data_IF_080703444322
#
_entry.id   IF_080703444322
#
_cell.length_a   1.000
_cell.length_b   1.000
_cell.length_c   1.000
_cell.angle_alpha   90.00
_cell.angle_beta   90.00
_cell.angle_gamma   90.00
#
_symmetry.space_group_name_H-M   'P 1'
#
loop_
_entity.id
_entity.type
_entity.pdbx_description
1 polymer ?
#
# COMPACT_ATOMS: atom_id res chain seq x y z
N UNK A 1 -51.78 -17.28 -1.06
CA UNK A 1 -50.92 -17.21 -2.34
C UNK A 1 -50.34 -15.67 -1.82
N UNK A 2 -50.86 -14.43 -1.33
CA UNK A 2 -49.80 -13.79 -0.92
C UNK A 2 -48.93 -13.35 -0.26
N UNK A 3 -48.54 -13.91 0.85
CA UNK A 3 -47.63 -14.33 1.78
C UNK A 3 -46.14 -14.88 1.06
N UNK A 4 -46.12 -15.82 0.19
CA UNK A 4 -45.09 -16.65 -0.51
C UNK A 4 -44.03 -15.52 -1.54
N UNK A 5 -45.05 -14.68 -2.03
CA UNK A 5 -45.24 -13.11 -3.34
C UNK A 5 -44.29 -12.44 -2.23
N UNK A 6 -44.22 -11.87 -0.91
CA UNK A 6 -43.29 -10.87 -0.31
C UNK A 6 -42.01 -11.99 -0.34
N UNK A 7 -42.11 -12.94 0.66
CA UNK A 7 -40.60 -13.58 0.66
C UNK A 7 -39.74 -13.73 -0.43
N UNK A 8 -40.36 -14.18 -1.56
CA UNK A 8 -39.67 -14.06 -3.04
C UNK A 8 -38.90 -12.79 -3.46
N UNK A 9 -40.18 -11.84 -3.29
CA UNK A 9 -39.36 -10.50 -3.48
C UNK A 9 -38.09 -9.85 -2.48
N UNK A 10 -38.52 -9.77 -1.04
CA UNK A 10 -37.63 -9.83 -0.05
C UNK A 10 -36.09 -10.43 -0.02
N UNK A 11 -36.53 -11.94 -0.45
CA UNK A 11 -35.31 -12.29 -0.55
C UNK A 11 -33.94 -12.35 -2.02
N UNK A 12 -35.22 -11.32 -3.23
CA UNK A 12 -34.24 -11.11 -4.59
C UNK A 12 -34.10 -10.11 -4.39
N UNK A 13 -34.25 -9.27 -3.09
CA UNK A 13 -33.91 -7.54 -2.49
C UNK A 13 -32.33 -7.87 -2.11
N UNK A 14 -32.43 -8.75 -1.15
CA UNK A 14 -30.84 -9.10 -0.33
C UNK A 14 -29.68 -9.90 -1.16
N UNK A 15 -30.45 -10.56 -1.98
CA UNK A 15 -29.01 -11.16 -3.08
C UNK A 15 -28.63 -10.00 -3.96
N UNK A 16 -29.36 -8.79 -4.32
CA UNK A 16 -29.42 -7.98 -5.37
C UNK A 16 -28.55 -6.97 -4.42
N UNK A 17 -28.46 -6.85 -3.27
CA UNK A 17 -27.92 -5.80 -2.61
C UNK A 17 -26.48 -6.63 -1.61
N UNK A 18 -26.89 -8.03 -1.88
CA UNK A 18 -25.24 -8.85 -2.52
C UNK A 18 -24.20 -8.64 -3.04
N UNK A 19 -24.57 -8.65 -3.99
CA UNK A 19 -24.24 -8.64 -5.84
C UNK A 19 -23.87 -6.64 -5.76
N UNK A 20 -24.52 -6.19 -5.36
CA UNK A 20 -24.21 -4.95 -4.56
C UNK A 20 -22.80 -4.90 -3.53
N UNK A 21 -22.93 -5.20 -2.95
CA UNK A 21 -22.30 -5.43 -1.62
C UNK A 21 -20.52 -5.71 -2.22
N UNK A 22 -20.68 -6.55 -3.04
CA UNK A 22 -19.05 -7.37 -3.90
C UNK A 22 -18.59 -6.58 -4.51
N UNK A 23 -19.68 -5.45 -5.27
CA UNK A 23 -18.77 -4.92 -6.03
C UNK A 23 -18.38 -2.92 -5.81
N UNK A 24 -19.14 -2.62 -4.73
CA UNK A 24 -19.05 -1.19 -4.52
C UNK A 24 -18.62 -0.96 -3.10
N UNK A 25 -17.30 -2.15 -2.51
CA UNK A 25 -16.68 -1.73 -0.73
C UNK A 25 -15.48 -1.84 -1.85
N UNK A 26 -14.94 -0.23 -2.31
CA UNK A 26 -13.73 0.40 -1.89
C UNK A 26 -13.42 0.43 -0.37
N UNK A 27 -12.22 0.12 0.36
CA UNK A 27 -12.01 0.62 1.21
C UNK A 27 -12.18 -0.19 2.93
N UNK A 28 -11.60 -0.82 3.59
CA UNK A 28 -11.51 -1.41 4.70
C UNK A 28 -12.99 -1.67 5.70
N UNK A 29 -12.97 -2.80 5.98
CA UNK A 29 -14.54 -3.54 6.55
C UNK A 29 -13.79 -4.77 6.87
N UNK A 30 -13.83 -5.21 8.02
CA UNK A 30 -13.57 -6.76 8.69
C UNK A 30 -13.84 -8.29 8.02
N UNK A 31 -15.03 -7.87 7.16
CA UNK A 31 -15.97 -9.05 6.61
C UNK A 31 -15.47 -9.78 5.72
N UNK A 32 -14.45 -9.41 4.93
CA UNK A 32 -13.41 -10.32 4.15
C UNK A 32 -13.76 -12.20 4.41
N UNK A 33 -13.77 -12.67 5.87
CA UNK A 33 -14.22 -13.69 5.62
C UNK A 33 -15.67 -14.42 5.47
N UNK A 34 -16.52 -13.81 5.92
CA UNK A 34 -17.65 -14.10 5.67
C UNK A 34 -18.49 -13.64 4.14
N UNK A 35 -18.00 -13.05 3.27
CA UNK A 35 -17.96 -13.30 1.80
C UNK A 35 -17.16 -14.40 1.14
N UNK A 36 -16.05 -15.18 1.94
CA UNK A 36 -15.96 -16.59 1.06
C UNK A 36 -16.68 -17.48 1.59
N UNK A 37 -17.18 -17.27 2.96
CA UNK A 37 -18.02 -18.55 3.38
C UNK A 37 -19.37 -18.51 2.30
N UNK A 38 -19.81 -17.59 2.57
CA UNK A 38 -20.92 -17.40 1.21
C UNK A 38 -21.44 -17.46 -0.34
N UNK A 39 -19.95 -17.36 -0.91
CA UNK A 39 -19.22 -17.69 -1.76
C UNK A 39 -19.44 -19.57 -1.86
N UNK A 40 -19.37 -20.26 -0.93
CA UNK A 40 -19.29 -21.61 -0.78
C UNK A 40 -20.43 -21.78 -0.51
N UNK A 41 -21.05 -21.14 0.10
CA UNK A 41 -22.75 -21.46 -0.13
C UNK A 41 -23.17 -21.31 -0.91
N UNK A 42 -23.03 -20.67 -2.21
CA UNK A 42 -23.85 -20.56 -3.20
C UNK A 42 -23.15 -21.09 -4.21
N UNK A 43 -21.92 -21.89 -4.70
CA UNK A 43 -21.35 -22.69 -4.96
C UNK A 43 -22.03 -24.17 -4.80
N UNK A 44 -22.22 -24.45 -3.81
CA UNK A 44 -23.06 -25.39 -2.72
C UNK A 44 -24.47 -25.68 -3.27
N UNK A 45 -25.10 -24.83 -3.78
CA UNK A 45 -26.89 -24.79 -3.50
C UNK A 45 -26.95 -24.96 -4.94
N UNK A 46 -25.78 -24.68 -6.30
CA UNK A 46 -26.47 -25.47 -7.16
C UNK A 46 -27.60 -24.96 -8.05
N UNK A 47 -27.84 -24.17 -7.70
CA UNK A 47 -29.04 -23.39 -8.82
C UNK A 47 -28.91 -22.41 -9.67
N UNK A 48 -29.64 -22.82 -10.91
CA UNK A 48 -29.43 -22.44 -12.40
C UNK A 48 -29.79 -20.84 -12.10
N UNK A 49 -29.18 -19.95 -11.73
CA UNK A 49 -29.30 -18.62 -11.74
C UNK A 49 -29.42 -17.92 -13.20
N UNK A 50 -30.77 -17.85 -13.33
CA UNK A 50 -31.08 -17.37 -14.82
C UNK A 50 -31.80 -16.09 -14.69
N UNK A 51 -31.10 -15.17 -15.27
CA UNK A 51 -31.36 -13.08 -15.24
C UNK A 51 -32.22 -13.39 -16.42
N UNK A 52 -33.20 -12.56 -15.95
CA UNK A 52 -34.41 -11.88 -17.07
C UNK A 52 -33.59 -10.93 -18.04
N UNK A 53 -33.86 -10.64 -18.68
CA UNK A 53 -33.19 -10.09 -20.30
C UNK A 53 -33.42 -8.51 -19.55
N UNK A 54 -34.46 -8.25 -18.65
CA UNK A 54 -34.03 -6.82 -18.40
C UNK A 54 -32.82 -6.42 -16.97
N UNK A 55 -33.09 -7.78 -16.42
CA UNK A 55 -32.18 -7.69 -14.86
C UNK A 55 -30.73 -7.37 -15.48
N UNK A 56 -30.41 -8.34 -16.57
CA UNK A 56 -29.15 -8.17 -17.33
C UNK A 56 -28.23 -7.22 -17.98
N UNK A 57 -29.79 -6.17 -18.75
CA UNK A 57 -29.07 -5.18 -18.80
C UNK A 57 -29.40 -4.19 -17.61
N UNK A 58 -29.68 -4.10 -16.94
CA UNK A 58 -29.77 -3.25 -15.96
C UNK A 58 -27.60 -3.50 -14.93
N UNK A 59 -27.76 -4.91 -15.17
CA UNK A 59 -26.55 -5.01 -14.55
C UNK A 59 -25.54 -4.69 -15.54
N UNK A 60 -25.52 -4.72 -16.56
CA UNK A 60 -24.45 -4.30 -17.59
C UNK A 60 -24.48 -3.05 -17.78
N UNK A 61 -25.53 -2.11 -17.57
CA UNK A 61 -25.35 -0.80 -17.30
C UNK A 61 -24.57 0.11 -15.80
N UNK A 62 -25.21 -0.56 -15.01
CA UNK A 62 -24.41 -0.06 -13.73
C UNK A 62 -22.87 -0.93 -13.85
N UNK A 63 -22.07 -2.00 -14.26
CA UNK A 63 -21.18 -2.05 -14.63
C UNK A 63 -20.03 -1.45 -15.42
N UNK A 64 -20.71 -0.79 -16.59
CA UNK A 64 -20.56 0.03 -17.50
C UNK A 64 -20.08 1.48 -16.53
N UNK A 65 -21.12 2.09 -16.02
CA UNK A 65 -20.93 3.49 -15.31
C UNK A 65 -19.89 3.11 -14.43
N UNK A 66 -19.73 1.98 -13.11
CA UNK A 66 -18.99 1.99 -12.32
C UNK A 66 -17.52 2.01 -13.10
N UNK A 67 -17.56 1.36 -13.80
CA UNK A 67 -15.95 1.01 -15.11
C UNK A 67 -15.93 2.66 -14.98
N UNK A 68 -16.48 3.27 -16.27
CA UNK A 68 -16.17 4.32 -16.67
C UNK A 68 -15.42 5.39 -15.34
N UNK A 69 -16.58 5.81 -14.39
CA UNK A 69 -16.37 6.22 -13.25
C UNK A 69 -14.81 6.13 -12.71
N UNK A 70 -14.29 4.55 -12.19
CA UNK A 70 -13.08 4.38 -11.87
C UNK A 70 -12.06 4.33 -12.95
N UNK A 71 -12.11 4.49 -13.99
CA UNK A 71 -11.24 4.44 -14.91
C UNK A 71 -11.26 6.18 -15.24
N UNK A 72 -12.06 7.10 -14.93
CA UNK A 72 -11.87 8.43 -15.14
C UNK A 72 -10.85 9.02 -13.40
N UNK A 73 -11.45 8.15 -12.54
CA UNK A 73 -10.82 8.39 -11.19
C UNK A 73 -9.26 7.88 -11.16
N UNK A 74 -8.96 6.72 -12.19
CA UNK A 74 -7.53 6.03 -12.70
C UNK A 74 -6.88 7.57 -13.31
N UNK A 75 -7.16 7.68 -14.19
CA UNK A 75 -6.82 8.82 -15.16
C UNK A 75 -6.56 10.51 -14.03
N UNK A 76 -7.44 10.56 -13.50
CA UNK A 76 -7.09 11.76 -12.39
C UNK A 76 -6.30 11.53 -10.92
N UNK A 77 -5.93 10.39 -10.51
CA UNK A 77 -4.93 9.99 -9.58
C UNK A 77 -3.56 10.12 -10.06
N UNK A 78 -3.45 9.49 -11.30
CA UNK A 78 -2.48 9.44 -12.03
C UNK A 78 -1.79 10.65 -12.66
N UNK A 79 -2.33 11.83 -11.99
CA UNK A 79 -2.18 13.38 -12.44
C UNK A 79 -0.78 13.83 -11.27
N UNK A 80 -1.13 12.89 -10.21
CA UNK A 80 -0.62 13.47 -9.00
C UNK A 80 0.87 12.48 -8.82
N UNK A 81 2.05 13.12 -8.45
CA UNK A 81 2.82 12.46 -8.10
C UNK A 81 3.42 11.90 -6.63
N UNK A 82 2.34 12.04 -6.02
CA UNK A 82 2.33 11.47 -4.19
C UNK A 82 1.90 10.35 -4.78
N UNK A 83 3.16 9.56 -3.59
CA UNK A 83 3.08 7.67 -3.65
C UNK A 83 1.34 7.17 -3.09
N UNK A 84 0.99 7.95 -2.48
CA UNK A 84 -0.15 7.06 -1.59
C UNK A 84 -1.29 7.72 -2.49
N UNK A 85 -1.51 8.50 -3.69
CA UNK A 85 -2.16 8.60 -4.57
C UNK A 85 -1.85 7.98 -6.10
N UNK A 86 -0.78 7.27 -6.24
CA UNK A 86 -0.38 6.57 -6.95
C UNK A 86 -0.86 4.98 -5.90
N UNK A 87 -0.97 5.18 -5.20
CA UNK A 87 -1.55 3.77 -4.68
C UNK A 87 -3.26 3.43 -5.09
N UNK A 88 -3.79 4.35 -5.03
CA UNK A 88 -5.07 4.91 -5.15
C UNK A 88 -5.13 4.59 -6.65
N UNK A 89 -4.41 5.08 -7.56
CA UNK A 89 -4.61 5.25 -9.34
C UNK A 89 -4.50 3.47 -9.69
N UNK A 90 -3.33 3.08 -8.49
CA UNK A 90 -3.30 1.39 -8.95
C UNK A 90 -4.60 0.81 -8.47
N UNK A 91 -5.08 1.00 -7.28
CA UNK A 91 -6.41 0.46 -6.85
C UNK A 91 -7.91 0.13 -7.60
N UNK A 92 -7.74 1.56 -8.21
CA UNK A 92 -8.80 1.74 -9.02
C UNK A 92 -8.20 1.39 -10.49
N UNK A 93 -7.28 1.15 -10.81
CA UNK A 93 -7.03 0.48 -12.33
C UNK A 93 -7.14 -1.04 -11.75
N UNK A 94 -6.81 -1.80 -10.98
CA UNK A 94 -7.48 -2.86 -10.49
C UNK A 94 -8.84 -3.12 -10.42
N UNK A 95 -9.63 -2.53 -9.65
CA UNK A 95 -11.20 -2.79 -10.12
C UNK A 95 -11.61 -2.30 -11.42
N UNK A 96 -11.00 -1.69 -12.49
CA UNK A 96 -11.40 -1.60 -13.68
C UNK A 96 -11.40 -2.96 -14.33
N UNK A 97 -10.02 -3.39 -14.09
CA UNK A 97 -9.56 -4.94 -14.90
C UNK A 97 -10.89 -5.88 -14.08
N UNK A 98 -10.92 -5.50 -13.63
CA UNK A 98 -12.13 -6.87 -12.46
C UNK A 98 -13.30 -6.64 -12.72
N UNK A 99 -13.90 -5.58 -13.27
CA UNK A 99 -15.16 -4.99 -13.08
C UNK A 99 -15.65 -5.81 -14.84
N UNK A 100 -14.62 -5.43 -15.59
CA UNK A 100 -14.14 -5.69 -16.90
C UNK A 100 -14.30 -6.95 -17.15
N UNK A 101 -13.27 -7.88 -16.43
CA UNK A 101 -13.69 -9.30 -16.52
C UNK A 101 -15.32 -9.98 -15.66
N UNK A 102 -15.69 -9.52 -14.88
CA UNK A 102 -16.95 -9.33 -14.45
C UNK A 102 -17.69 -9.63 -15.46
N UNK A 103 -17.42 -8.45 -16.16
CA UNK A 103 -18.53 -8.11 -17.25
C UNK A 103 -18.30 -8.98 -18.63
N UNK A 104 -17.39 -9.70 -18.52
CA UNK A 104 -17.18 -10.41 -20.04
C UNK A 104 -17.95 -11.86 -19.48
N UNK A 105 -17.10 -12.30 -17.93
CA UNK A 105 -18.48 -13.39 -17.78
C UNK A 105 -19.90 -13.63 -17.46
N UNK A 106 -20.07 -12.29 -16.91
CA UNK A 106 -21.69 -11.96 -17.23
C UNK A 106 -22.22 -12.15 -18.65
N UNK A 107 -21.41 -11.43 -19.81
CA UNK A 107 -21.94 -11.70 -21.32
C UNK A 107 -21.87 -13.11 -22.04
N UNK A 108 -20.86 -13.54 -21.36
CA UNK A 108 -20.86 -15.26 -21.83
C UNK A 108 -21.47 -16.18 -20.87
N UNK A 109 -21.81 -16.09 -19.86
CA UNK A 109 -23.13 -16.99 -19.07
C UNK A 109 -24.10 -17.38 -19.79
N UNK A 110 -24.55 -16.93 -20.28
CA UNK A 110 -25.24 -17.39 -21.32
C UNK A 110 -24.74 -18.40 -22.43
N UNK A 111 -23.52 -18.82 -22.90
CA UNK A 111 -22.78 -19.54 -23.67
C UNK A 111 -21.98 -20.42 -23.08
N UNK A 112 -21.49 -20.44 -22.24
CA UNK A 112 -20.40 -21.39 -21.58
C UNK A 112 -21.49 -22.71 -20.19
N UNK A 113 -20.97 -23.71 -19.90
CA UNK A 113 -21.96 -24.52 -19.18
C UNK A 113 -21.77 -24.13 -17.53
N UNK A 114 -22.36 -24.54 -17.14
CA UNK A 114 -22.46 -23.93 -15.41
C UNK A 114 -21.84 -24.49 -14.49
N UNK A 115 -20.52 -25.31 -15.11
CA UNK A 115 -19.77 -25.42 -14.11
C UNK A 115 -18.33 -24.20 -13.96
N UNK A 116 -18.54 -23.71 -15.53
CA UNK A 116 -17.19 -22.81 -15.41
C UNK A 116 -17.51 -21.16 -14.25
N UNK A 117 -18.85 -20.70 -14.30
CA UNK A 117 -19.07 -19.68 -13.47
C UNK A 117 -18.09 -20.15 -11.64
N UNK A 118 -18.39 -21.38 -11.36
CA UNK A 118 -17.76 -21.68 -9.59
C UNK A 118 -16.26 -21.38 -9.96
N UNK A 119 -15.42 -21.98 -11.12
CA UNK A 119 -14.27 -22.26 -11.21
C UNK A 119 -13.60 -21.37 -11.71
N UNK A 120 -14.21 -19.97 -12.17
CA UNK A 120 -13.86 -18.69 -12.62
C UNK A 120 -14.05 -17.97 -11.34
N UNK A 121 -15.15 -18.07 -10.47
CA UNK A 121 -14.90 -17.07 -9.67
C UNK A 121 -13.81 -17.12 -8.79
N UNK A 122 -13.21 -19.05 -8.45
CA UNK A 122 -12.27 -18.95 -7.44
C UNK A 122 -10.83 -18.48 -8.03
N UNK A 123 -10.93 -18.85 -9.50
CA UNK A 123 -9.52 -18.63 -10.01
C UNK A 123 -9.34 -16.98 -9.69
N UNK A 124 -10.57 -16.14 -9.81
CA UNK A 124 -10.30 -15.01 -9.86
C UNK A 124 -10.41 -14.54 -8.55
N UNK A 125 -10.65 -14.80 -7.61
CA UNK A 125 -10.43 -14.36 -6.36
C UNK A 125 -9.45 -14.62 -5.62
N UNK A 126 -8.47 -15.89 -6.09
CA UNK A 126 -7.04 -16.23 -5.70
C UNK A 126 -6.48 -15.05 -6.23
N UNK A 127 -6.52 -15.00 -7.90
CA UNK A 127 -6.09 -14.03 -8.70
C UNK A 127 -5.89 -12.29 -7.53
N UNK A 128 -7.39 -12.30 -7.08
CA UNK A 128 -7.36 -11.04 -6.52
C UNK A 128 -6.64 -10.45 -5.18
N UNK A 129 -6.97 -12.06 -4.49
CA UNK A 129 -5.90 -11.68 -2.78
C UNK A 129 -4.82 -11.32 -3.48
N UNK A 130 -4.42 -12.29 -3.94
CA UNK A 130 -2.96 -12.59 -4.69
C UNK A 130 -1.75 -11.03 -4.95
N UNK A 131 -3.01 -10.53 -5.61
CA UNK A 131 -2.24 -9.07 -6.03
C UNK A 131 -2.99 -8.14 -4.91
N UNK A 132 -3.63 -8.08 -4.36
CA UNK A 132 -3.59 -7.57 -2.77
C UNK A 132 -2.73 -7.69 -2.09
N UNK A 133 -2.41 -8.83 -1.35
CA UNK A 133 -1.31 -9.04 -0.81
C UNK A 133 0.09 -8.43 -1.06
N UNK A 134 0.67 -8.50 -2.35
CA UNK A 134 1.81 -7.95 -2.81
C UNK A 134 1.09 -6.54 -3.06
N UNK A 135 0.67 -5.82 -3.14
CA UNK A 135 0.13 -4.24 -2.84
C UNK A 135 0.38 -4.14 -1.33
N UNK A 136 -0.43 -4.64 -0.12
CA UNK A 136 -0.19 -4.14 0.78
C UNK A 136 1.39 -4.54 1.10
N UNK A 137 2.03 -5.64 1.17
CA UNK A 137 3.62 -5.34 0.84
C UNK A 137 4.63 -4.43 1.09
N UNK A 138 3.87 -4.15 -0.51
CA UNK A 138 4.53 -2.68 -0.93
C UNK A 138 4.07 -1.57 0.10
N UNK A 139 2.90 -1.40 0.05
CA UNK A 139 2.46 -0.68 0.71
C UNK A 139 3.07 -0.24 2.63
N UNK A 140 3.29 -1.26 3.06
CA UNK A 140 3.71 -1.52 4.49
C UNK A 140 5.30 -1.66 3.92
N UNK A 141 5.74 -1.89 3.65
CA UNK A 141 7.42 -1.70 3.09
C UNK A 141 7.82 -0.05 2.96
N UNK A 142 6.79 0.88 2.35
CA UNK A 142 7.34 1.92 2.37
C UNK A 142 6.73 2.69 3.59
N UNK A 143 5.54 2.39 4.40
CA UNK A 143 5.76 2.95 5.77
C UNK A 143 6.44 2.61 6.47
N UNK A 144 7.57 1.08 7.06
CA UNK A 144 8.02 0.80 7.43
C UNK A 144 9.76 1.05 7.36
N UNK A 145 9.64 2.34 6.47
CA UNK A 145 11.01 3.13 5.97
C UNK A 145 11.97 1.72 5.62
N UNK A 146 12.17 2.65 4.11
CA UNK A 146 13.40 1.33 3.49
C UNK A 146 14.20 2.13 3.58
N UNK A 147 15.61 1.56 3.31
CA UNK A 147 16.99 2.22 3.48
C UNK A 147 17.39 2.75 1.94
N UNK A 148 17.38 3.79 1.63
CA UNK A 148 18.36 4.66 0.77
C UNK A 148 18.80 3.87 0.08
N UNK A 149 19.25 3.90 -1.33
CA UNK A 149 19.93 3.25 -2.44
C UNK A 149 21.84 3.61 -1.83
N UNK A 150 22.10 2.44 -1.87
CA UNK A 150 24.09 2.74 -1.62
C UNK A 150 24.74 3.85 -2.01
N UNK A 151 24.02 4.52 -3.32
CA UNK A 151 24.58 5.74 -3.83
C UNK A 151 24.45 6.98 -3.43
N UNK A 152 23.17 6.61 -2.68
CA UNK A 152 23.07 7.91 -1.91
C UNK A 152 23.58 7.92 -0.69
N UNK A 153 23.52 6.66 -0.02
CA UNK A 153 24.09 6.69 1.17
C UNK A 153 25.91 7.23 0.81
N UNK A 154 26.34 6.72 -0.21
CA UNK A 154 27.74 7.00 -0.42
C UNK A 154 27.90 8.37 -0.63
N UNK A 155 27.05 9.16 -1.10
CA UNK A 155 26.47 10.79 -1.62
C UNK A 155 27.10 11.18 -0.23
N UNK A 156 26.07 10.77 1.12
CA UNK A 156 26.18 11.16 2.41
C UNK A 156 27.64 11.21 3.07
N UNK A 157 27.47 9.82 3.26
CA UNK A 157 29.37 10.12 3.90
C UNK A 157 30.27 10.60 3.35
N UNK A 158 30.25 10.93 1.44
CA UNK A 158 31.34 11.56 1.38
C UNK A 158 31.01 13.41 1.40
N UNK A 159 29.88 13.48 1.50
CA UNK A 159 29.45 15.07 2.44
C UNK A 159 29.64 15.25 3.58
N UNK A 160 29.75 13.99 4.33
CA UNK A 160 29.92 14.13 5.76
C UNK A 160 31.80 14.11 6.18
N UNK A 161 31.82 12.99 5.30
CA UNK A 161 33.68 13.00 5.73
C UNK A 161 34.56 14.35 5.39
N UNK A 162 34.25 15.22 4.20
CA UNK A 162 34.80 16.74 3.47
C UNK A 162 33.99 17.43 4.31
N UNK A 163 32.70 17.85 5.47
CA UNK A 163 32.74 18.75 5.75
C UNK A 163 33.23 19.69 6.78
N UNK A 164 34.17 19.02 7.62
CA UNK A 164 35.20 19.88 8.70
C UNK A 164 36.52 18.68 8.80
N UNK A 165 37.86 19.51 8.79
CA UNK A 165 38.91 18.74 9.08
C UNK A 165 38.99 18.16 10.48
N UNK A 166 37.99 18.32 11.20
CA UNK A 166 37.92 17.94 12.71
C UNK A 166 37.37 16.18 12.83
N UNK A 167 36.67 16.22 11.59
CA UNK A 167 35.94 14.67 11.39
C UNK A 167 36.96 14.07 11.26
N UNK A 168 37.07 12.95 12.71
CA UNK A 168 38.29 11.81 12.40
C UNK A 168 37.55 10.55 11.69
N UNK A 169 36.19 10.06 12.41
CA UNK A 169 35.94 8.82 11.67
C UNK A 169 34.35 9.03 11.77
N UNK A 170 33.86 8.64 10.44
CA UNK A 170 32.16 8.56 10.31
C UNK A 170 31.78 7.28 10.59
N UNK A 171 31.02 7.06 11.51
CA UNK A 171 31.14 5.42 12.54
C UNK A 171 29.59 5.04 11.41
N UNK A 172 28.26 6.01 11.45
CA UNK A 172 27.39 5.09 11.21
C UNK A 172 26.28 6.31 10.01
N UNK A 173 26.12 5.56 8.79
CA UNK A 173 25.41 6.48 7.76
C UNK A 173 24.50 5.81 7.51
N UNK A 174 23.09 6.32 8.48
CA UNK A 174 21.49 6.06 7.87
C UNK A 174 20.72 6.67 7.28
N UNK A 175 20.33 6.17 6.10
CA UNK A 175 19.04 7.12 5.21
C UNK A 175 18.02 6.01 5.64
N UNK A 176 16.31 6.25 5.61
CA UNK A 176 15.47 5.53 5.40
C UNK A 176 14.02 6.97 5.14
N UNK A 177 13.45 6.02 4.21
CA UNK A 177 12.45 6.57 3.17
C UNK A 177 11.21 6.97 4.35
N UNK A 178 10.81 8.08 4.23
CA UNK A 178 9.81 8.52 4.98
C UNK A 178 8.56 9.65 4.35
N UNK A 179 7.69 9.08 3.64
CA UNK A 179 7.15 9.45 2.40
C UNK A 179 7.64 9.37 1.20
N UNK A 180 7.74 10.95 0.58
CA UNK A 180 8.66 11.00 -0.62
C UNK A 180 10.17 11.70 -0.35
N UNK A 181 10.24 11.21 1.24
CA UNK A 181 11.79 12.39 1.52
C UNK A 181 12.38 11.24 2.50
N UNK A 182 13.84 11.23 2.29
CA UNK A 182 14.32 10.71 3.54
C UNK A 182 14.90 11.38 5.06
N UNK A 183 14.68 10.30 5.71
CA UNK A 183 15.22 10.86 7.38
C UNK A 183 16.67 10.46 7.18
N UNK A 184 17.38 11.05 7.27
CA UNK A 184 19.15 10.86 7.65
C UNK A 184 19.83 10.41 8.81
N UNK A 185 20.25 9.74 9.32
CA UNK A 185 21.18 9.70 10.69
C UNK A 185 22.57 9.56 10.35
N UNK A 186 23.40 10.34 10.75
CA UNK A 186 24.68 10.35 10.88
C UNK A 186 25.46 10.24 12.31
N UNK A 187 26.54 9.61 12.37
CA UNK A 187 27.07 9.48 13.57
C UNK A 187 28.55 10.02 12.90
N UNK A 188 29.14 10.85 13.63
CA UNK A 188 31.04 11.44 12.93
C UNK A 188 31.67 11.61 14.25
N UNK A 189 33.05 10.81 14.48
CA UNK A 189 33.30 11.38 15.67
C UNK A 189 34.35 12.46 15.24
N UNK A 190 34.63 13.14 16.71
CA UNK A 190 34.90 14.51 16.40
C UNK A 190 36.85 13.97 17.99
N UNK A 191 37.53 15.30 18.11
CA UNK A 191 38.76 14.89 19.26
C UNK A 191 38.46 15.20 20.21
N UNK A 192 38.30 13.98 21.06
CA UNK A 192 38.07 14.12 22.34
C UNK A 192 38.08 15.04 23.40
N UNK A 193 39.44 15.84 23.11
CA UNK A 193 39.62 16.94 23.29
C UNK A 193 39.17 18.88 23.30
N UNK A 194 37.86 18.48 22.01
CA UNK A 194 37.72 19.64 21.54
C UNK A 194 36.32 20.08 22.47
N UNK A 195 35.90 21.44 22.45
CA UNK A 195 35.18 21.61 23.37
C UNK A 195 33.71 21.89 23.05
N UNK A 196 32.81 21.51 23.76
CA UNK A 196 31.45 20.84 23.30
C UNK A 196 30.80 21.93 22.26
N UNK A 197 31.14 23.30 22.69
CA UNK A 197 30.65 24.39 21.86
C UNK A 197 31.08 24.46 20.25
N UNK A 198 32.12 24.06 20.09
CA UNK A 198 32.81 23.67 19.12
C UNK A 198 32.17 22.42 17.99
N UNK A 199 32.65 21.23 19.25
CA UNK A 199 31.23 19.87 18.48
C UNK A 199 30.50 20.41 17.73
N UNK A 200 29.33 20.98 18.63
CA UNK A 200 27.93 21.37 18.62
C UNK A 200 27.91 22.35 17.26
N UNK A 201 29.09 23.12 17.04
CA UNK A 201 28.87 24.25 15.98
C UNK A 201 29.47 23.67 14.76
N UNK A 202 30.59 22.37 15.12
CA UNK A 202 30.57 21.51 13.30
C UNK A 202 29.48 20.84 13.20
N UNK A 203 28.68 20.23 14.47
CA UNK A 203 27.51 19.52 14.29
C UNK A 203 26.50 19.91 13.75
N UNK A 204 26.00 21.15 14.06
CA UNK A 204 25.07 22.03 13.09
C UNK A 204 24.88 22.42 12.20
N UNK A 205 25.98 22.60 12.10
CA UNK A 205 26.30 23.23 10.66
C UNK A 205 26.59 21.97 9.41
N UNK A 206 26.69 20.86 10.05
CA UNK A 206 26.66 19.60 9.19
C UNK A 206 25.17 18.97 9.21
N UNK A 207 24.09 19.51 9.89
CA UNK A 207 22.74 19.15 10.29
C UNK A 207 22.30 19.71 8.99
N UNK A 208 22.65 21.57 8.90
CA UNK A 208 22.03 22.24 7.97
C UNK A 208 22.66 21.90 6.68
N UNK A 209 23.74 21.30 6.36
CA UNK A 209 24.36 21.16 4.91
C UNK A 209 23.20 20.47 4.60
N UNK A 210 22.76 19.31 5.15
CA UNK A 210 22.24 17.73 4.85
C UNK A 210 20.97 18.03 4.29
N UNK A 211 20.54 18.92 5.38
CA UNK A 211 19.00 19.41 4.99
C UNK A 211 18.66 20.48 3.79
N UNK A 212 19.96 20.70 3.58
CA UNK A 212 19.74 21.27 2.04
C UNK A 212 19.36 20.51 0.98
N UNK A 213 19.86 19.57 0.66
CA UNK A 213 19.13 18.66 -0.32
C UNK A 213 17.61 18.30 -0.18
N UNK A 214 17.79 18.51 -1.15
CA UNK A 214 15.69 18.45 -1.25
C UNK A 214 15.39 17.22 -1.59
N UNK A 215 16.25 15.97 -1.21
CA UNK A 215 15.43 15.10 -1.12
C UNK A 215 15.69 14.63 0.37
N UNK A 216 16.18 15.16 1.44
CA UNK A 216 16.19 14.56 2.82
C UNK A 216 15.30 15.68 3.36
N UNK A 217 14.39 15.50 4.24
CA UNK A 217 13.63 16.01 5.56
C UNK A 217 14.21 16.40 6.40
N UNK A 218 14.84 16.00 6.84
CA UNK A 218 15.10 15.53 8.25
C UNK A 218 16.47 15.14 8.68
N UNK A 219 17.77 16.32 8.95
CA UNK A 219 18.70 15.10 9.33
C UNK A 219 19.42 15.27 10.81
N UNK A 220 19.57 13.84 11.62
CA UNK A 220 19.58 13.74 12.40
C UNK A 220 21.56 13.54 12.88
N UNK A 221 22.19 14.28 13.54
CA UNK A 221 23.50 14.25 13.18
C UNK A 221 24.26 14.22 14.85
N UNK A 222 24.72 12.94 15.05
CA UNK A 222 25.29 12.51 16.50
C UNK A 222 26.93 12.86 16.32
N UNK A 223 26.85 12.96 17.83
CA UNK A 223 28.56 13.62 18.05
C UNK A 223 29.28 12.73 18.90
N UNK A 224 30.09 11.90 18.47
CA UNK A 224 31.05 10.63 19.36
C UNK A 224 32.67 11.15 19.55
N UNK A 225 32.96 10.60 20.35
CA UNK A 225 34.28 11.16 20.97
C UNK A 225 34.87 9.47 20.70
N UNK A 226 34.76 8.54 20.70
CA UNK A 226 34.69 7.46 20.53
C UNK A 226 34.40 6.48 19.11
N UNK A 227 35.01 5.35 19.14
CA UNK A 227 34.34 4.65 17.93
C UNK A 227 34.55 3.07 18.21
N UNK A 228 34.61 2.58 19.21
CA UNK A 228 34.71 1.56 19.43
C UNK A 228 33.19 1.33 20.48
N UNK A 229 31.87 1.23 19.88
CA UNK A 229 31.36 1.24 20.36
C UNK A 229 30.59 0.22 21.43
N UNK A 230 30.75 0.35 22.70
CA UNK A 230 30.53 0.03 23.81
C UNK A 230 28.82 -0.12 24.19
N UNK A 231 28.37 -1.11 24.11
CA UNK A 231 26.89 -0.44 24.50
C UNK A 231 26.61 0.05 25.78
N UNK A 232 26.03 1.18 25.87
CA UNK A 232 26.00 2.35 26.76
C UNK A 232 25.14 1.74 27.58
N UNK A 233 23.80 1.23 27.02
CA UNK A 233 22.50 1.10 27.53
C UNK A 233 22.81 -1.28 28.79
N UNK A 234 23.72 -1.42 28.52
CA UNK A 234 23.99 -2.74 29.21
C UNK A 234 24.50 -2.64 30.15
N UNK A 235 25.30 -1.29 30.83
CA UNK A 235 25.53 -1.13 31.91
C UNK A 235 24.04 -0.70 33.15
N UNK A 236 22.93 -0.67 32.63
CA UNK A 236 22.43 -0.23 33.66
C UNK A 236 21.80 -1.60 35.01
N UNK A 237 22.49 -2.71 34.87
CA UNK A 237 21.56 -4.39 35.41
C UNK A 237 22.62 -4.44 36.62
N UNK A 238 23.76 -4.18 36.37
CA UNK A 238 24.86 -4.54 37.43
C UNK A 238 25.11 -3.63 38.54
N UNK A 239 23.92 -3.24 39.40
CA UNK A 239 24.14 -2.91 40.52
C UNK A 239 23.02 -2.94 41.84
#
# INVERSE_FOLDING_TARGET
MLTVRLEAKEAANHTAVLAQHIMVVPVADEKKPECLAELVQTVVQGGEFRLTKEQEKWVIDIMLSVTLVKLLLVIYCRTFTNEIVKAYAQDHFFDVITNVIGLVAALLANYVQGWIDPVGAIILAIYTIRTWSMTVLENVHSLVGQSAPPEFLQKLTYLCWNHHKAVRHIDTVRAYTFGSHYFVEVDIVLPCDMPLHEAHDIGEALQEKLERLPEIERAFVHLDYEFTHQPEHARSHDT
#
